data_IF_706471002687
#
_entry.id   IF_706471002687
#
_cell.length_a   1.000
_cell.length_b   1.000
_cell.length_c   1.000
_cell.angle_alpha   90.00
_cell.angle_beta   90.00
_cell.angle_gamma   90.00
#
_symmetry.space_group_name_H-M   'P 1'
#
loop_
_entity.id
_entity.type
_entity.pdbx_description
1 polymer ?
#
# COMPACT_ATOMS: atom_id res chain seq x y z
N UNK A 1 -20.11 -3.70 -25.71
CA UNK A 1 -19.52 -4.56 -24.59
C UNK A 1 -19.14 -3.79 -23.50
N UNK A 2 -19.79 -4.82 -22.34
CA UNK A 2 -19.24 -4.28 -21.13
C UNK A 2 -17.96 -4.36 -20.61
N UNK A 3 -16.98 -3.57 -20.69
CA UNK A 3 -16.00 -3.72 -20.45
C UNK A 3 -15.78 -4.02 -18.96
N UNK A 4 -15.26 -5.46 -18.83
CA UNK A 4 -14.47 -5.76 -17.66
C UNK A 4 -13.50 -4.49 -16.88
N UNK A 5 -14.73 -4.23 -15.84
CA UNK A 5 -13.54 -2.91 -14.93
C UNK A 5 -12.74 -3.86 -13.64
N UNK A 6 -11.60 -4.52 -14.01
CA UNK A 6 -10.45 -4.74 -13.37
C UNK A 6 -10.49 -3.50 -12.20
N UNK A 7 -10.36 -4.00 -10.94
CA UNK A 7 -9.18 -2.93 -9.97
C UNK A 7 -8.90 -3.72 -8.99
N UNK A 8 -7.88 -2.68 -8.37
CA UNK A 8 -7.31 -3.76 -7.29
C UNK A 8 -7.54 -2.30 -5.82
N UNK A 9 -7.99 -2.98 -4.80
CA UNK A 9 -8.46 -2.73 -3.46
C UNK A 9 -6.98 -2.85 -2.94
N UNK A 10 -6.35 -1.48 -2.48
CA UNK A 10 -5.58 -1.50 -1.34
C UNK A 10 -5.27 -0.46 -0.30
N UNK A 11 -4.59 -1.33 0.89
CA UNK A 11 -4.58 0.25 1.91
C UNK A 11 -3.30 -0.02 2.72
N UNK A 12 -2.73 1.21 3.14
CA UNK A 12 -1.84 1.46 3.58
C UNK A 12 -1.83 1.08 5.17
N UNK A 13 -0.49 1.40 5.80
CA UNK A 13 -0.12 1.05 7.09
C UNK A 13 -0.40 -0.06 8.01
N UNK A 14 -0.95 -0.89 7.72
CA UNK A 14 -1.38 -2.11 8.47
C UNK A 14 -2.12 -1.56 9.71
N UNK A 15 -2.83 -0.92 9.82
CA UNK A 15 -3.60 -0.76 10.69
C UNK A 15 -4.92 -1.86 11.04
N UNK A 16 -5.42 -1.93 12.54
CA UNK A 16 -6.29 -3.04 13.00
C UNK A 16 -7.51 -2.81 12.56
N UNK A 17 -8.14 -1.65 12.21
CA UNK A 17 -9.15 -1.95 11.69
C UNK A 17 -9.41 -2.85 10.52
N UNK A 18 -8.73 -2.87 9.33
CA UNK A 18 -7.98 -3.32 8.35
C UNK A 18 -8.70 -5.19 8.66
N UNK A 19 -8.72 -5.45 9.83
CA UNK A 19 -8.92 -6.89 10.33
C UNK A 19 -10.48 -6.73 11.06
N UNK A 20 -10.80 -5.84 11.28
CA UNK A 20 -11.84 -5.71 12.19
C UNK A 20 -13.20 -5.73 11.85
N UNK A 21 -13.22 -4.43 10.56
CA UNK A 21 -13.62 -3.72 9.60
C UNK A 21 -13.90 -4.00 8.19
N UNK A 22 -13.05 -3.78 7.32
CA UNK A 22 -12.42 -3.85 5.84
C UNK A 22 -12.60 -5.55 6.11
N UNK A 23 -11.99 -6.67 6.02
CA UNK A 23 -11.59 -8.04 6.25
C UNK A 23 -13.16 -8.74 5.99
N UNK A 24 -14.11 -8.49 7.23
CA UNK A 24 -15.69 -8.76 7.05
C UNK A 24 -16.09 -8.46 5.68
N UNK A 25 -16.01 -7.07 5.44
CA UNK A 25 -16.59 -6.68 4.26
C UNK A 25 -15.85 -7.11 3.40
N UNK A 26 -14.50 -7.75 2.72
CA UNK A 26 -14.04 -8.01 2.14
C UNK A 26 -14.85 -9.81 1.84
N UNK A 27 -14.67 -10.30 2.73
CA UNK A 27 -15.52 -11.73 2.33
C UNK A 27 -16.85 -11.68 2.18
N UNK A 28 -17.64 -10.69 2.74
CA UNK A 28 -19.33 -10.61 2.43
C UNK A 28 -19.61 -10.13 1.27
N UNK A 29 -18.48 -9.31 0.39
CA UNK A 29 -18.15 -8.77 -1.40
C UNK A 29 -17.52 -9.85 -2.26
N UNK A 30 -17.01 -10.96 -1.31
CA UNK A 30 -15.89 -12.09 -2.20
C UNK A 30 -15.20 -10.76 -3.14
N UNK A 31 -14.45 -10.23 -2.26
CA UNK A 31 -13.80 -9.29 -2.77
C UNK A 31 -12.26 -9.58 -2.22
N UNK A 32 -11.20 -9.24 -2.54
CA UNK A 32 -9.67 -9.74 -2.46
C UNK A 32 -9.42 -7.82 -2.27
N UNK A 33 -8.16 -7.85 -1.62
CA UNK A 33 -7.12 -6.61 -1.03
C UNK A 33 -5.88 -7.25 -1.06
N UNK A 34 -4.69 -5.96 -1.70
CA UNK A 34 -3.84 -5.72 -1.37
C UNK A 34 -3.26 -4.74 -0.05
N UNK A 35 -2.50 -5.21 1.36
CA UNK A 35 -2.22 -4.52 2.91
C UNK A 35 -1.05 -4.29 2.52
N UNK A 36 -0.37 -2.83 3.00
CA UNK A 36 0.80 -3.06 2.72
C UNK A 36 1.16 -2.45 4.14
N UNK A 37 2.03 -3.16 4.66
CA UNK A 37 2.37 -3.45 6.18
C UNK A 37 3.82 -2.28 6.53
N UNK A 38 3.78 -1.34 7.20
CA UNK A 38 5.29 -1.47 8.05
C UNK A 38 4.91 -2.60 8.86
N UNK A 39 6.42 -3.20 9.61
CA UNK A 39 6.05 -4.08 10.22
C UNK A 39 7.62 -4.48 11.40
N UNK A 40 8.02 -3.51 12.09
CA UNK A 40 8.41 -3.02 13.63
C UNK A 40 7.86 -2.18 14.17
N UNK A 41 6.60 -1.99 13.99
CA UNK A 41 5.73 -0.87 14.59
C UNK A 41 4.51 -1.82 15.17
N UNK A 42 3.90 -1.38 16.24
CA UNK A 42 2.67 -1.95 16.84
C UNK A 42 1.43 -0.92 16.80
N UNK A 43 1.76 0.47 16.64
CA UNK A 43 0.89 1.40 16.19
C UNK A 43 1.27 2.49 15.37
N UNK A 44 0.47 3.25 15.19
CA UNK A 44 0.58 4.17 14.09
C UNK A 44 1.94 5.32 15.12
N UNK A 45 2.87 5.11 15.50
CA UNK A 45 3.71 6.23 15.67
C UNK A 45 4.41 7.55 15.19
N UNK A 46 3.97 7.07 14.15
CA UNK A 46 4.30 8.34 13.31
C UNK A 46 3.28 9.46 13.91
N UNK A 47 2.29 8.70 13.74
CA UNK A 47 0.70 10.11 13.97
C UNK A 47 0.88 10.40 15.15
N UNK A 48 1.08 9.15 15.98
CA UNK A 48 1.29 9.61 17.15
C UNK A 48 1.97 10.76 17.82
N UNK A 49 3.62 10.64 16.74
CA UNK A 49 4.62 12.14 17.28
C UNK A 49 3.98 13.35 16.27
N UNK A 50 3.14 13.02 15.52
CA UNK A 50 2.42 14.69 14.95
C UNK A 50 1.49 15.13 15.73
N UNK A 51 0.88 14.44 16.77
CA UNK A 51 -0.54 14.32 17.66
C UNK A 51 -1.90 13.95 17.35
N UNK A 52 -1.84 12.78 15.94
CA UNK A 52 -2.78 11.83 16.10
C UNK A 52 -3.24 10.83 17.49
N UNK A 53 -4.69 10.40 17.47
CA UNK A 53 -4.86 9.34 18.66
C UNK A 53 -4.01 7.84 18.21
N UNK A 54 -3.37 7.47 18.92
CA UNK A 54 -2.97 6.03 18.73
C UNK A 54 -3.89 5.08 18.40
N UNK A 55 -3.64 4.25 17.01
CA UNK A 55 -4.50 3.08 16.34
C UNK A 55 -3.53 2.27 16.22
N UNK A 56 -3.74 0.87 16.92
CA UNK A 56 -3.24 -0.29 16.71
C UNK A 56 -2.60 -0.63 15.50
N UNK A 57 -2.12 -1.33 15.24
CA UNK A 57 -1.59 -2.31 13.85
C UNK A 57 -2.13 -3.43 13.89
N UNK A 58 -1.78 -4.35 12.61
CA UNK A 58 -2.71 -6.14 12.78
C UNK A 58 -1.44 -6.72 14.00
N UNK A 59 -1.97 -7.28 14.36
CA UNK A 59 -0.84 -8.37 14.87
C UNK A 59 -0.20 -9.40 14.38
N UNK A 60 0.02 -10.19 14.22
CA UNK A 60 0.95 -11.19 13.21
C UNK A 60 -0.39 -12.43 12.92
N UNK A 61 -0.85 -13.10 14.23
CA UNK A 61 -1.53 -13.69 14.20
C UNK A 61 -3.22 -13.01 12.87
N UNK A 62 -3.33 -12.01 13.29
CA UNK A 62 -4.06 -11.43 12.17
C UNK A 62 -4.01 -11.16 10.68
N UNK A 63 -2.55 -11.28 10.71
CA UNK A 63 -1.90 -10.74 8.91
C UNK A 63 -1.68 -12.45 8.97
N UNK A 64 -1.67 -13.28 9.44
CA UNK A 64 -1.70 -14.83 9.13
C UNK A 64 -3.05 -15.30 8.75
N UNK A 65 -3.82 -14.67 9.22
CA UNK A 65 -5.22 -15.54 9.12
C UNK A 65 -5.72 -14.47 7.55
N UNK A 66 -5.75 -13.98 7.82
CA UNK A 66 -6.27 -12.25 6.48
C UNK A 66 -5.48 -13.04 5.31
N UNK A 67 -3.97 -13.17 4.99
CA UNK A 67 -3.47 -14.19 4.33
C UNK A 67 -3.76 -15.15 3.29
N UNK A 68 -4.46 -16.26 4.65
CA UNK A 68 -4.90 -17.54 4.78
C UNK A 68 -6.26 -17.40 3.54
N UNK A 69 -6.78 -16.22 3.79
CA UNK A 69 -8.25 -16.33 3.19
C UNK A 69 -8.25 -15.42 2.27
N UNK A 70 -6.81 -15.12 1.59
CA UNK A 70 -6.70 -14.59 -0.13
C UNK A 70 -6.36 -12.92 -0.05
N UNK A 71 -6.18 -12.67 1.13
CA UNK A 71 -5.62 -10.66 1.24
C UNK A 71 -4.08 -11.16 1.00
N UNK A 72 -3.62 -10.00 0.22
CA UNK A 72 -1.94 -10.15 -0.19
C UNK A 72 -1.44 -9.20 1.02
N UNK A 73 -0.24 -9.16 1.01
CA UNK A 73 0.28 -8.54 1.61
C UNK A 73 1.67 -8.25 1.22
N UNK A 74 1.55 -6.38 0.96
CA UNK A 74 2.91 -6.36 0.38
C UNK A 74 4.10 -5.11 1.77
N UNK A 75 5.18 -4.31 1.07
CA UNK A 75 5.64 -3.94 2.33
C UNK A 75 5.58 -1.99 2.45
N UNK A 76 5.49 -1.27 3.09
CA UNK A 76 5.30 -0.21 3.27
C UNK A 76 6.22 0.19 4.21
N UNK A 77 7.81 -0.33 4.27
CA UNK A 77 9.05 0.45 4.77
C UNK A 77 8.84 -0.65 6.40
N UNK A 78 9.99 -1.00 7.16
CA UNK A 78 10.26 -1.51 8.15
C UNK A 78 10.05 -0.28 9.47
N UNK A 79 10.39 0.90 9.46
CA UNK A 79 10.42 1.23 10.34
C UNK A 79 9.57 2.70 10.13
N UNK A 80 8.49 3.01 8.94
CA UNK A 80 8.12 4.27 8.66
C UNK A 80 8.57 5.33 7.81
N UNK A 81 9.94 5.03 7.75
CA UNK A 81 11.10 6.54 7.22
C UNK A 81 10.48 6.96 6.03
N UNK A 82 10.90 8.20 5.44
CA UNK A 82 10.51 8.83 4.40
C UNK A 82 12.23 8.39 3.56
N UNK A 83 12.11 7.26 2.49
CA UNK A 83 13.13 6.60 1.89
C UNK A 83 13.85 7.80 0.71
N UNK A 84 13.32 8.84 0.68
CA UNK A 84 14.26 9.62 0.11
C UNK A 84 15.48 10.32 1.42
N UNK A 85 14.85 10.48 2.28
CA UNK A 85 15.87 10.98 3.60
C UNK A 85 17.17 10.31 4.04
N UNK A 86 16.81 9.28 3.64
CA UNK A 86 17.90 7.97 4.16
C UNK A 86 19.17 7.67 3.47
N UNK A 87 20.40 7.22 3.85
CA UNK A 87 21.50 6.56 2.92
C UNK A 87 20.96 5.94 1.89
N UNK A 88 21.82 4.95 1.31
CA UNK A 88 21.74 4.16 0.56
C UNK A 88 21.57 2.56 1.47
N UNK A 89 22.30 2.71 2.08
CA UNK A 89 22.34 1.17 3.18
C UNK A 89 21.54 1.13 3.81
N UNK A 90 20.51 2.61 4.56
CA UNK A 90 19.52 2.81 5.30
C UNK A 90 18.17 2.51 4.20
N UNK A 91 18.04 3.02 3.72
CA UNK A 91 17.23 2.36 2.08
C UNK A 91 16.78 1.08 1.91
N UNK A 92 18.00 -0.16 1.77
CA UNK A 92 18.14 -1.15 1.45
C UNK A 92 17.87 -1.83 2.96
N UNK A 93 17.94 -1.98 4.06
CA UNK A 93 17.47 -1.90 5.36
C UNK A 93 16.18 -2.11 5.39
N UNK A 94 16.07 -1.02 5.47
CA UNK A 94 14.27 -0.76 5.27
C UNK A 94 13.11 -1.49 4.27
N UNK A 95 13.51 -1.67 3.06
CA UNK A 95 12.98 -2.27 1.81
C UNK A 95 12.88 -3.54 2.59
N UNK A 96 14.45 -4.46 2.09
CA UNK A 96 14.75 -5.81 2.42
C UNK A 96 14.29 -6.25 3.72
N UNK A 97 14.17 -5.56 5.18
CA UNK A 97 13.79 -6.37 6.36
C UNK A 97 12.54 -6.53 6.54
N UNK A 98 11.46 -5.52 5.99
CA UNK A 98 9.87 -5.35 5.32
C UNK A 98 9.32 -6.21 4.69
N UNK A 99 10.22 -6.78 3.77
CA UNK A 99 10.14 -7.70 2.64
C UNK A 99 10.01 -9.43 3.73
N UNK A 100 11.24 -9.07 4.34
CA UNK A 100 11.42 -10.22 5.12
C UNK A 100 10.44 -10.54 6.21
N UNK A 101 10.34 -9.55 6.89
CA UNK A 101 9.25 -9.73 7.92
C UNK A 101 8.08 -9.91 8.02
N UNK A 102 7.54 -9.93 6.93
CA UNK A 102 6.39 -10.38 6.36
C UNK A 102 6.09 -11.69 5.74
N UNK A 103 7.34 -11.71 5.21
CA UNK A 103 7.10 -13.42 4.37
C UNK A 103 7.24 -14.38 5.55
N UNK A 104 8.12 -14.08 6.27
CA UNK A 104 8.61 -14.59 7.88
C UNK A 104 6.74 -14.79 8.24
N UNK A 105 6.12 -13.82 8.87
CA UNK A 105 4.65 -13.85 9.14
C UNK A 105 3.23 -14.49 8.09
N UNK A 106 3.88 -14.66 6.79
CA UNK A 106 2.84 -15.30 6.15
C UNK A 106 3.10 -16.54 5.45
N UNK A 107 4.47 -16.71 5.47
CA UNK A 107 5.17 -18.44 4.48
C UNK A 107 4.91 -18.01 3.29
N UNK A 108 4.54 -16.92 2.62
CA UNK A 108 4.33 -16.09 1.15
C UNK A 108 5.49 -15.05 0.42
N UNK A 109 5.99 -15.34 -0.58
CA UNK A 109 6.45 -14.10 -0.93
C UNK A 109 6.15 -12.91 -1.22
N UNK A 110 6.49 -11.66 -0.77
CA UNK A 110 6.01 -10.83 -1.11
C UNK A 110 6.71 -9.88 -2.24
N UNK A 111 5.38 -8.97 -3.22
CA UNK A 111 6.06 -9.18 -4.78
C UNK A 111 5.55 -7.48 -4.85
N UNK A 112 5.45 -7.12 -3.75
CA UNK A 112 5.16 -5.21 -3.97
C UNK A 112 5.08 -4.61 -2.89
N UNK A 113 5.64 -3.35 -2.98
CA UNK A 113 5.44 -2.55 -2.25
C UNK A 113 5.04 -0.81 -2.46
N UNK A 114 4.72 -0.11 -1.40
CA UNK A 114 3.93 1.04 -1.44
C UNK A 114 4.87 1.98 -1.36
N UNK A 115 5.34 3.27 -1.45
CA UNK A 115 6.01 4.31 -0.86
C UNK A 115 5.24 5.45 -0.13
N UNK A 116 5.71 5.31 0.92
CA UNK A 116 5.53 6.35 1.58
C UNK A 116 4.93 7.75 0.71
N UNK A 117 4.41 8.53 0.56
CA UNK A 117 4.13 9.78 0.20
C UNK A 117 4.03 10.21 -1.58
N UNK A 118 4.40 8.89 -1.79
CA UNK A 118 4.76 8.32 -3.33
C UNK A 118 6.22 8.88 -3.43
N UNK A 119 7.18 8.93 -2.42
CA UNK A 119 8.49 9.66 -2.30
C UNK A 119 9.37 8.07 -3.46
N UNK A 120 9.50 8.45 -4.55
CA UNK A 120 10.33 7.18 -5.38
C UNK A 120 11.91 8.00 -6.21
N UNK A 121 12.86 7.25 -6.68
CA UNK A 121 13.70 7.33 -7.29
C UNK A 121 14.07 6.51 -8.53
N UNK A 122 15.20 6.68 -9.42
CA UNK A 122 15.53 5.33 -9.94
C UNK A 122 16.43 4.41 -9.12
N UNK A 123 17.32 5.10 -7.62
CA UNK A 123 18.03 4.71 -7.10
C UNK A 123 17.01 3.77 -5.92
N UNK A 124 15.65 4.16 -5.89
CA UNK A 124 15.06 3.31 -4.93
C UNK A 124 14.24 2.20 -5.71
N UNK A 125 14.16 2.66 -7.11
CA UNK A 125 13.86 1.76 -8.05
C UNK A 125 14.74 0.04 -8.11
N UNK A 126 15.66 0.70 -8.20
CA UNK A 126 16.68 -0.43 -8.10
C UNK A 126 16.52 -1.25 -6.91
N UNK A 127 17.24 -0.41 -5.68
CA UNK A 127 17.08 -1.55 -4.58
C UNK A 127 15.84 -2.06 -4.32
N UNK A 128 14.65 -1.44 -4.64
CA UNK A 128 13.37 -2.21 -4.54
C UNK A 128 13.70 -3.72 -5.51
N UNK A 129 14.02 -3.71 -6.93
CA UNK A 129 14.37 -4.53 -7.96
C UNK A 129 15.26 -5.97 -7.36
N UNK A 130 16.51 -5.47 -6.95
CA UNK A 130 17.67 -6.04 -5.97
C UNK A 130 16.90 -6.64 -4.60
N UNK A 131 15.99 -6.39 -3.93
CA UNK A 131 15.44 -6.67 -2.45
C UNK A 131 14.27 -7.79 -3.22
N UNK A 132 14.13 -8.43 -4.93
CA UNK A 132 13.14 -8.89 -5.32
C UNK A 132 11.86 -8.49 -5.60
N UNK A 133 11.19 -7.35 -4.80
CA UNK A 133 10.02 -7.13 -5.69
C UNK A 133 10.05 -6.53 -7.09
N UNK A 134 8.23 -7.06 -7.16
CA UNK A 134 8.21 -6.85 -8.81
C UNK A 134 7.63 -5.64 -8.75
N UNK A 135 6.55 -5.25 -8.01
CA UNK A 135 6.17 -3.78 -8.29
C UNK A 135 6.32 -2.61 -7.14
N UNK A 136 6.46 -1.93 -7.69
CA UNK A 136 6.18 -0.37 -6.63
C UNK A 136 5.04 0.89 -6.78
N UNK A 137 4.55 0.96 -5.79
CA UNK A 137 3.32 1.37 -5.86
C UNK A 137 3.53 2.32 -5.35
N UNK A 138 2.58 3.55 -6.40
CA UNK A 138 3.09 5.15 -6.04
C UNK A 138 1.75 6.04 -6.17
N UNK A 139 1.55 7.28 -5.77
CA UNK A 139 0.42 8.18 -6.04
C UNK A 139 0.30 8.84 -6.90
N UNK A 140 0.30 10.50 -7.31
CA UNK A 140 -0.40 10.80 -8.29
C UNK A 140 0.59 10.75 -9.58
N UNK A 141 2.16 11.27 -10.03
CA UNK A 141 2.70 11.26 -10.28
C UNK A 141 3.81 9.76 -11.13
N UNK A 142 2.29 9.23 -11.70
CA UNK A 142 2.83 7.81 -12.15
C UNK A 142 2.52 8.01 -13.63
N UNK A 143 2.77 6.91 -14.27
CA UNK A 143 2.39 6.85 -15.90
C UNK A 143 0.57 6.75 -15.56
N UNK A 144 0.15 6.53 -17.13
CA UNK A 144 -1.39 6.08 -17.04
C UNK A 144 -1.94 4.67 -17.42
N UNK A 145 -0.91 4.35 -17.58
CA UNK A 145 -0.55 2.65 -18.05
C UNK A 145 0.51 1.77 -17.20
N UNK A 146 0.07 1.22 -16.20
CA UNK A 146 1.04 0.48 -14.89
C UNK A 146 2.41 -0.04 -15.59
N UNK A 147 1.69 -1.01 -17.01
CA UNK A 147 2.71 -1.60 -17.40
C UNK A 147 3.97 -0.45 -18.28
N UNK A 148 3.43 0.97 -17.91
CA UNK A 148 5.02 1.48 -18.49
C UNK A 148 5.99 1.88 -17.53
N UNK A 149 5.67 1.15 -16.27
CA UNK A 149 6.73 1.75 -15.17
C UNK A 149 6.18 0.82 -14.17
N UNK A 150 6.46 -0.95 -14.04
CA UNK A 150 6.10 -1.60 -13.04
C UNK A 150 6.53 -1.20 -11.47
N UNK A 151 7.46 -0.53 -11.42
CA UNK A 151 8.17 0.45 -10.45
C UNK A 151 7.89 1.65 -10.13
N UNK A 152 6.39 2.51 -10.91
CA UNK A 152 6.09 2.78 -10.57
C UNK A 152 4.35 3.64 -11.03
N UNK A 153 4.05 2.02 -10.08
CA UNK A 153 2.66 2.40 -10.43
C UNK A 153 1.74 2.94 -9.76
N UNK A 154 0.29 4.15 -10.30
CA UNK A 154 -0.29 4.73 -9.87
C UNK A 154 -1.37 4.43 -9.33
N UNK A 155 -1.76 5.12 -8.05
CA UNK A 155 -2.83 4.74 -7.24
C UNK A 155 -4.08 6.09 -7.50
N UNK A 156 -5.18 5.94 -7.14
CA UNK A 156 -6.17 6.37 -6.80
C UNK A 156 -7.31 6.71 -5.37
N UNK A 157 -6.59 7.70 -4.63
CA UNK A 157 -6.30 7.77 -3.41
C UNK A 157 -8.01 7.95 -3.09
N UNK A 158 -8.41 7.43 -2.06
CA UNK A 158 -9.59 7.68 -1.53
C UNK A 158 -9.50 8.07 -0.19
N UNK A 159 -9.39 9.61 0.69
CA UNK A 159 -9.94 10.44 1.72
C UNK A 159 -11.36 10.91 1.78
N UNK A 160 -11.86 10.24 2.84
CA UNK A 160 -13.02 10.57 3.52
C UNK A 160 -13.10 11.28 4.44
N UNK A 161 -11.80 12.03 4.99
CA UNK A 161 -11.88 12.53 6.14
C UNK A 161 -12.17 14.13 5.97
N UNK A 162 -11.72 14.80 4.59
CA UNK A 162 -11.76 15.77 4.41
C UNK A 162 -12.47 16.62 2.61
N UNK A 163 -12.20 15.33 1.88
CA UNK A 163 -12.18 15.95 0.48
C UNK A 163 -12.96 15.14 -0.78
N UNK A 164 -13.31 13.96 -0.48
CA UNK A 164 -14.20 12.67 -1.45
C UNK A 164 -15.66 12.65 -0.73
N UNK A 165 -16.40 13.21 -1.59
CA UNK A 165 -18.18 13.13 -1.32
C UNK A 165 -18.42 12.34 -2.22
N UNK A 166 -19.64 11.45 -2.05
CA UNK A 166 -20.15 10.14 -2.97
C UNK A 166 -19.96 10.36 -4.48
N UNK A 167 -20.51 11.89 -4.78
CA UNK A 167 -19.98 12.58 -6.31
C UNK A 167 -18.38 12.16 -6.58
N UNK A 168 -17.67 12.78 -5.51
CA UNK A 168 -16.27 12.41 -5.67
C UNK A 168 -15.74 10.95 -5.70
N UNK A 169 -15.91 10.31 -5.46
CA UNK A 169 -16.03 8.67 -5.30
C UNK A 169 -16.64 8.10 -6.43
N UNK A 170 -17.81 7.93 -6.97
CA UNK A 170 -18.09 7.75 -7.71
C UNK A 170 -17.12 8.12 -8.87
N UNK A 171 -16.70 9.64 -9.34
CA UNK A 171 -15.82 10.09 -10.42
C UNK A 171 -14.34 9.26 -10.35
N UNK A 172 -14.06 9.29 -9.26
CA UNK A 172 -13.34 8.67 -8.88
C UNK A 172 -12.75 7.01 -9.19
N UNK A 173 -13.69 6.06 -9.11
CA UNK A 173 -13.92 4.86 -8.94
C UNK A 173 -15.13 4.32 -10.86
N UNK A 174 -15.06 5.48 -11.49
CA UNK A 174 -15.66 5.40 -12.60
C UNK A 174 -15.05 5.15 -13.66
N UNK A 175 -13.46 5.35 -14.10
CA UNK A 175 -12.42 5.28 -14.92
C UNK A 175 -12.04 6.52 -15.58
N UNK A 176 -12.78 6.83 -15.81
CA UNK A 176 -13.12 8.56 -16.26
C UNK A 176 -11.59 9.01 -15.88
N UNK A 177 -11.14 8.95 -15.00
CA UNK A 177 -10.16 9.51 -14.08
C UNK A 177 -8.85 9.96 -15.07
N UNK A 178 -8.44 8.82 -15.73
CA UNK A 178 -7.73 8.95 -16.71
C UNK A 178 -7.57 10.22 -17.82
N UNK A 179 -8.12 10.77 -17.83
CA UNK A 179 -8.71 11.97 -19.16
C UNK A 179 -8.74 12.88 -18.88
N UNK A 180 -8.64 13.31 -17.37
CA UNK A 180 -8.73 14.64 -16.50
C UNK A 180 -7.30 14.75 -15.38
N UNK A 181 -6.15 14.89 -15.94
CA UNK A 181 -4.64 15.20 -15.54
C UNK A 181 -5.09 16.12 -14.35
N UNK A 182 -6.42 17.23 -14.22
CA UNK A 182 -5.97 18.31 -13.25
C UNK A 182 -6.81 18.17 -12.04
N UNK A 183 -7.49 17.10 -11.35
CA UNK A 183 -8.09 17.16 -10.28
C UNK A 183 -8.74 15.88 -9.26
N UNK A 184 -7.32 15.55 -9.39
CA UNK A 184 -7.62 14.41 -8.68
C UNK A 184 -6.16 14.50 -7.38
#
# INVERSE_FOLDING_TARGET
>A
MDTFKNFFLTFDDGYEDNYFRLFPLLKKYNFKAVIYLVTQEDHNSWGVKEGETRKNLMTDVQIKEMSDNGIEFGGNTQHYPVLHDLDEVEKRIEISQCKSDIEKKIGKGVVSFAYLFGAISEEIKKIMKEAGNTFGIATKNSPLHWQEDYFHVRRIEIEIATRTTFWGFNRKVSGKYLTHKFFI
#
